data_IF_907948871310
#
_entry.id   IF_907948871310
#
_cell.length_a   1.000
_cell.length_b   1.000
_cell.length_c   1.000
_cell.angle_alpha   90.00
_cell.angle_beta   90.00
_cell.angle_gamma   90.00
#
_symmetry.space_group_name_H-M   'P 1'
#
loop_
_entity.id
_entity.type
_entity.pdbx_description
1 polymer ?
#
# COMPACT_ATOMS: atom_id res chain seq x y z
N UNK A 1 8.94 -48.53 -23.33
CA UNK A 1 8.55 -47.76 -23.87
C UNK A 1 7.49 -47.75 -22.46
N UNK A 2 6.56 -48.29 -21.61
CA UNK A 2 5.93 -48.02 -20.93
C UNK A 2 6.79 -48.00 -19.48
N UNK A 3 7.71 -48.15 -18.98
CA UNK A 3 8.44 -47.51 -18.26
C UNK A 3 8.95 -46.19 -17.93
N UNK A 4 9.30 -45.36 -19.23
CA UNK A 4 9.71 -44.27 -19.82
C UNK A 4 8.48 -43.21 -19.35
N UNK A 5 7.44 -44.04 -20.04
CA UNK A 5 5.65 -43.04 -19.76
C UNK A 5 5.61 -42.71 -18.61
N UNK A 6 5.74 -43.55 -17.56
CA UNK A 6 5.39 -43.78 -16.11
C UNK A 6 6.50 -42.57 -15.35
N UNK A 7 7.63 -42.89 -16.27
CA UNK A 7 8.79 -41.88 -15.25
C UNK A 7 8.77 -40.34 -15.73
N UNK A 8 7.95 -40.29 -16.94
CA UNK A 8 7.90 -38.62 -17.41
C UNK A 8 6.71 -38.24 -16.56
N UNK A 9 5.26 -39.34 -16.40
CA UNK A 9 4.37 -38.64 -15.80
C UNK A 9 4.81 -37.96 -14.41
N UNK A 10 5.24 -38.83 -13.76
CA UNK A 10 5.68 -38.72 -12.30
C UNK A 10 6.59 -37.46 -12.67
N UNK A 11 7.50 -37.33 -13.44
CA UNK A 11 8.30 -35.94 -13.62
C UNK A 11 7.81 -34.55 -13.10
N UNK A 12 6.55 -34.65 -14.91
CA UNK A 12 5.16 -34.01 -14.97
C UNK A 12 4.95 -33.55 -13.46
N UNK A 13 4.26 -33.97 -12.66
CA UNK A 13 3.49 -34.82 -11.77
C UNK A 13 4.27 -33.72 -10.44
N UNK A 14 5.39 -34.14 -10.35
CA UNK A 14 6.28 -33.55 -9.20
C UNK A 14 6.26 -31.40 -9.26
N UNK A 15 6.85 -31.51 -10.85
CA UNK A 15 6.72 -29.98 -11.24
C UNK A 15 5.77 -29.45 -11.11
N UNK A 16 4.45 -29.90 -11.16
CA UNK A 16 3.46 -29.29 -11.20
C UNK A 16 2.91 -28.99 -9.44
N UNK A 17 3.71 -30.01 -8.92
CA UNK A 17 3.07 -29.54 -7.31
C UNK A 17 4.03 -28.63 -6.77
N UNK A 18 5.81 -28.67 -7.18
CA UNK A 18 6.43 -27.69 -6.93
C UNK A 18 6.25 -26.41 -7.37
N UNK A 19 5.68 -26.13 -8.67
CA UNK A 19 5.67 -25.16 -9.23
C UNK A 19 4.29 -24.27 -8.82
N UNK A 20 3.16 -25.04 -8.32
CA UNK A 20 2.07 -24.44 -7.77
C UNK A 20 2.16 -23.87 -6.41
N UNK A 21 2.87 -24.03 -5.30
CA UNK A 21 3.44 -23.70 -3.91
C UNK A 21 4.23 -21.98 -3.85
N UNK A 22 4.58 -21.87 -5.51
CA UNK A 22 5.48 -20.78 -5.71
C UNK A 22 4.45 -19.55 -5.78
N UNK A 23 3.24 -19.84 -5.83
CA UNK A 23 2.11 -18.47 -6.06
C UNK A 23 2.15 -17.84 -4.99
N UNK A 24 2.75 -18.36 -3.71
CA UNK A 24 2.63 -17.57 -2.39
C UNK A 24 3.52 -16.51 -2.51
N UNK A 25 4.76 -16.24 -3.41
CA UNK A 25 5.28 -14.66 -3.48
C UNK A 25 4.51 -13.37 -4.44
N UNK A 26 3.42 -13.86 -4.37
CA UNK A 26 2.33 -13.01 -4.94
C UNK A 26 1.96 -11.35 -3.88
N UNK A 27 2.28 -12.10 -2.66
CA UNK A 27 2.13 -11.10 -1.34
C UNK A 27 3.13 -9.44 -1.97
N UNK A 28 3.77 -9.68 -2.41
CA UNK A 28 3.96 -8.18 -2.89
C UNK A 28 3.66 -6.71 -3.46
N UNK A 29 2.44 -7.34 -4.12
CA UNK A 29 1.47 -6.16 -4.62
C UNK A 29 1.66 -4.88 -3.70
N UNK A 30 2.26 -4.46 -3.29
CA UNK A 30 2.43 -2.85 -2.95
C UNK A 30 2.84 -2.18 -4.54
N UNK A 31 2.46 -2.42 -5.79
CA UNK A 31 2.70 -1.79 -7.09
C UNK A 31 1.69 -0.53 -7.19
N UNK A 32 0.43 -0.61 -6.44
CA UNK A 32 -0.23 0.47 -6.28
C UNK A 32 0.25 1.56 -5.72
N UNK A 33 0.90 1.95 -4.71
CA UNK A 33 1.06 3.00 -4.00
C UNK A 33 2.55 2.51 -3.45
N UNK A 34 3.60 3.23 -3.72
CA UNK A 34 5.14 2.82 -3.07
C UNK A 34 5.29 4.02 -1.43
N UNK A 35 4.29 4.65 -1.74
CA UNK A 35 3.54 5.41 -0.41
C UNK A 35 2.47 4.68 0.43
N UNK A 36 3.12 4.19 1.68
CA UNK A 36 2.55 3.77 2.70
C UNK A 36 1.42 4.93 3.83
N UNK A 37 0.31 4.88 3.80
CA UNK A 37 -0.44 6.08 4.62
C UNK A 37 -0.09 6.01 6.24
N UNK A 38 0.06 6.87 6.59
CA UNK A 38 0.19 7.33 7.98
C UNK A 38 -0.21 5.60 9.00
N UNK A 39 -1.45 5.94 8.81
CA UNK A 39 -2.02 4.55 9.49
C UNK A 39 -1.49 3.00 9.20
N UNK A 40 -1.09 2.83 8.27
CA UNK A 40 -0.77 1.97 7.94
C UNK A 40 0.91 1.51 8.32
N UNK A 41 1.38 2.61 8.29
CA UNK A 41 2.86 2.62 8.46
C UNK A 41 3.40 2.17 10.15
N UNK A 42 2.25 2.34 10.36
CA UNK A 42 2.29 2.22 12.41
C UNK A 42 2.74 0.62 12.32
N UNK A 43 2.14 0.10 10.88
CA UNK A 43 2.27 -1.53 11.18
C UNK A 43 3.80 -2.16 11.19
N UNK A 44 4.57 -1.32 10.18
CA UNK A 44 5.81 -1.63 10.08
C UNK A 44 6.86 -0.98 10.74
N UNK A 45 6.66 -0.02 11.23
CA UNK A 45 8.27 1.01 12.01
C UNK A 45 8.19 0.40 13.44
N UNK A 46 9.38 -0.10 12.89
CA UNK A 46 9.65 -0.86 14.40
C UNK A 46 9.74 0.19 16.02
N UNK A 47 9.62 0.07 17.15
CA UNK A 47 9.47 0.78 17.72
C UNK A 47 10.62 1.67 18.41
N UNK A 48 10.84 2.81 18.05
CA UNK A 48 12.40 3.77 18.14
C UNK A 48 11.93 4.26 20.07
N UNK A 49 13.08 4.32 20.86
CA UNK A 49 12.75 4.70 21.92
C UNK A 49 11.36 5.94 22.15
N UNK A 50 10.61 5.44 22.99
CA UNK A 50 9.30 5.55 23.09
C UNK A 50 8.50 7.52 23.21
N UNK A 51 9.44 7.78 24.04
CA UNK A 51 9.66 9.20 24.88
C UNK A 51 10.16 10.57 23.24
N UNK A 52 11.29 10.52 22.89
CA UNK A 52 11.38 11.37 21.96
C UNK A 52 10.49 11.33 20.54
N UNK A 53 10.38 10.18 19.98
CA UNK A 53 9.41 9.99 19.02
C UNK A 53 8.16 10.83 19.25
N UNK A 54 7.05 10.21 20.07
CA UNK A 54 5.93 11.19 20.52
C UNK A 54 6.11 12.50 20.57
N UNK A 55 6.67 13.37 20.82
CA UNK A 55 6.68 14.55 20.98
C UNK A 55 7.53 15.24 20.02
N UNK A 56 8.19 14.59 18.81
CA UNK A 56 8.67 14.79 17.64
C UNK A 56 7.32 14.60 16.98
N UNK A 57 7.00 13.45 16.86
CA UNK A 57 5.71 13.31 15.75
C UNK A 57 4.40 14.52 16.47
N UNK A 58 4.29 15.03 17.39
CA UNK A 58 3.15 16.19 17.97
C UNK A 58 4.09 17.37 17.45
N UNK A 59 5.16 17.45 16.99
CA UNK A 59 5.78 19.12 16.24
C UNK A 59 5.58 19.05 15.20
N UNK A 60 6.16 17.41 14.45
CA UNK A 60 5.84 17.35 12.90
C UNK A 60 3.92 17.38 12.61
N UNK A 61 2.74 17.41 13.17
CA UNK A 61 1.73 17.12 12.90
C UNK A 61 1.39 18.86 13.36
N UNK A 62 1.64 19.46 14.33
CA UNK A 62 1.64 20.79 14.22
C UNK A 62 1.96 21.82 13.25
N UNK A 63 2.95 21.40 12.74
CA UNK A 63 3.80 22.30 11.86
C UNK A 63 3.50 22.01 10.45
N UNK A 64 2.39 20.60 10.21
CA UNK A 64 2.08 19.96 8.82
C UNK A 64 1.37 21.33 7.86
N UNK A 65 1.82 21.34 6.47
CA UNK A 65 1.41 22.47 5.60
C UNK A 65 0.29 22.00 5.58
N UNK A 66 -1.01 23.19 5.13
CA UNK A 66 -2.26 22.80 4.61
C UNK A 66 -2.12 21.58 3.34
N UNK A 67 -1.42 21.70 2.42
CA UNK A 67 -1.26 20.76 1.40
C UNK A 67 -1.08 19.36 1.79
N UNK A 68 -0.21 19.01 2.72
CA UNK A 68 0.12 18.06 3.39
C UNK A 68 -1.08 17.36 3.91
N UNK A 69 -1.52 18.51 4.77
CA UNK A 69 -3.32 17.84 5.49
C UNK A 69 -4.08 17.58 4.54
N UNK A 70 -3.96 18.30 3.18
CA UNK A 70 -4.77 17.41 2.15
C UNK A 70 -4.64 16.14 1.52
N UNK A 71 -3.86 16.30 1.56
CA UNK A 71 -3.30 15.38 0.81
C UNK A 71 -3.59 13.83 1.90
N UNK A 72 -3.30 14.23 2.76
CA UNK A 72 -3.94 12.98 4.31
C UNK A 72 -5.06 12.43 4.02
N UNK A 73 -6.03 13.54 4.40
CA UNK A 73 -7.33 13.37 4.33
C UNK A 73 -7.63 13.02 3.05
N UNK A 74 -7.30 12.52 1.29
CA UNK A 74 -7.38 12.45 0.16
C UNK A 74 -6.95 10.84 0.65
N UNK A 75 -5.51 10.01 0.76
CA UNK A 75 -5.40 9.29 1.15
C UNK A 75 -6.42 8.60 2.22
N UNK A 76 -7.02 8.62 3.55
CA UNK A 76 -7.78 8.64 3.76
C UNK A 76 -9.03 8.13 3.48
N UNK A 77 -9.55 8.47 2.33
CA UNK A 77 -10.39 8.64 2.00
C UNK A 77 -10.02 7.49 0.28
N UNK A 78 -10.25 6.46 0.21
CA UNK A 78 -10.15 5.47 -1.06
C UNK A 78 -10.54 6.22 -2.49
N UNK A 79 -11.78 6.92 -2.52
CA UNK A 79 -12.32 7.66 -3.94
C UNK A 79 -11.31 8.53 -4.52
N UNK A 80 -10.87 9.21 -3.23
CA UNK A 80 -10.15 10.35 -3.55
C UNK A 80 -8.37 9.75 -3.80
N UNK A 81 -8.17 8.79 -2.95
CA UNK A 81 -6.72 8.40 -3.04
C UNK A 81 -6.70 7.65 -4.66
N UNK A 82 -7.74 6.93 -5.46
CA UNK A 82 -7.44 6.33 -6.40
C UNK A 82 -7.75 7.08 -7.42
N UNK A 83 -8.54 8.48 -7.28
CA UNK A 83 -8.71 9.34 -8.05
C UNK A 83 -7.03 10.18 -8.11
N UNK A 84 -6.28 10.68 -7.34
CA UNK A 84 -4.85 11.00 -7.05
C UNK A 84 -3.81 10.22 -7.70
N UNK A 85 -4.21 8.96 -7.50
CA UNK A 85 -3.30 8.14 -8.31
C UNK A 85 -3.01 8.64 -9.96
N UNK A 86 -3.87 9.56 -10.43
CA UNK A 86 -4.30 9.86 -12.13
C UNK A 86 -3.71 10.78 -12.27
N UNK A 87 -4.49 11.76 -11.51
CA UNK A 87 -4.48 13.57 -11.80
C UNK A 87 -3.79 14.33 -10.24
N UNK A 88 -3.49 13.43 -9.55
CA UNK A 88 -2.67 14.09 -8.26
C UNK A 88 -4.02 14.49 -7.20
N UNK A 89 -3.07 14.76 -5.82
CA UNK A 89 -3.91 15.20 -5.15
C UNK A 89 -4.28 16.45 -4.80
N UNK A 90 -3.67 17.67 -5.03
CA UNK A 90 -4.46 18.71 -5.17
C UNK A 90 -5.74 19.04 -5.84
N UNK A 91 -6.21 17.81 -7.45
CA UNK A 91 -7.29 18.10 -8.37
C UNK A 91 -8.01 17.31 -7.66
N UNK A 92 -8.04 15.62 -6.91
CA UNK A 92 -8.40 14.69 -6.39
C UNK A 92 -9.03 15.59 -4.84
N UNK A 93 -8.31 16.01 -4.30
CA UNK A 93 -8.89 17.04 -3.08
C UNK A 93 -9.66 17.78 -3.41
N UNK A 94 -9.52 18.65 -4.18
CA UNK A 94 -11.11 19.79 -4.85
C UNK A 94 -11.98 18.86 -5.44
N UNK A 95 -12.03 17.73 -6.03
CA UNK A 95 -13.17 17.07 -6.45
C UNK A 95 -13.84 16.72 -5.55
N UNK A 96 -13.23 15.84 -4.77
CA UNK A 96 -13.94 15.36 -3.36
C UNK A 96 -14.31 16.35 -2.12
N UNK A 97 -13.45 17.15 -1.64
CA UNK A 97 -13.57 18.08 -0.87
C UNK A 97 -13.77 19.83 -1.02
N UNK A 98 -13.58 19.60 -2.62
CA UNK A 98 -13.54 21.43 -2.53
C UNK A 98 -15.08 21.93 -2.55
N UNK A 99 -16.42 21.11 -2.82
CA UNK A 99 -17.33 21.43 -2.69
C UNK A 99 -18.07 22.33 -1.48
N UNK A 100 -17.09 21.98 -0.22
CA UNK A 100 -17.14 22.61 1.14
C UNK A 100 -17.13 24.28 1.03
N UNK A 101 -16.95 24.92 0.37
CA UNK A 101 -17.20 26.49 0.61
C UNK A 101 -18.14 26.84 -0.79
N UNK A 102 -19.21 26.63 0.05
CA UNK A 102 -21.26 27.03 0.13
C UNK A 102 -21.14 27.12 1.48
N UNK A 103 -21.10 28.37 2.14
CA UNK A 103 -22.10 28.28 3.47
C UNK A 103 -20.68 28.57 4.71
#
# INVERSE_FOLDING_TARGET
>A
MRTLITLVFLAVLMVAAFCYESHESMESQEFASPFINRRNAYNFMRTLPRKNSVVQERIRERNKTPQERQREICEDYNPCERYALRHGYAAAYRRYFGQRKGW
#
